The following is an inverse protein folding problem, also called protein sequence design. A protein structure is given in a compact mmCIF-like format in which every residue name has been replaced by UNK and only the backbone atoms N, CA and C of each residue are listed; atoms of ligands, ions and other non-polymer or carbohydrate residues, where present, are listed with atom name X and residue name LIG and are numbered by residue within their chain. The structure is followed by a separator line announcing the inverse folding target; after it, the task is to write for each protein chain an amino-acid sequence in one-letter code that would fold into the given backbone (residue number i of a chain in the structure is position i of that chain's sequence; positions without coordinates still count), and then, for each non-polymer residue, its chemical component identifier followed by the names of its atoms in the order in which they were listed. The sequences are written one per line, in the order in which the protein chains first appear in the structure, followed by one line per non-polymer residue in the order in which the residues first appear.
data_IF_054112357823
#
_entry.id   IF_054112357823
#
_cell.length_a   1.000
_cell.length_b   1.000
_cell.length_c   1.000
_cell.angle_alpha   90.00
_cell.angle_beta   90.00
_cell.angle_gamma   90.00
#
_symmetry.space_group_name_H-M   'P 1'
#
loop_
_entity.id
_entity.type
_entity.pdbx_description
1 polymer ?
#
# COMPACT_ATOMS: atom_id res chain seq x y z
N UNK A 1 16.67 2.13 -3.72
CA UNK A 1 16.06 2.76 -2.55
C UNK A 1 14.99 3.33 -3.24
N UNK A 2 13.83 3.63 -2.27
CA UNK A 2 12.61 3.97 -2.84
C UNK A 2 12.85 5.73 -2.78
N UNK A 3 14.06 6.04 -2.89
CA UNK A 3 13.88 7.99 -2.46
C UNK A 3 14.61 7.82 -1.27
N UNK A 4 13.94 9.10 -0.89
CA UNK A 4 13.07 9.36 0.61
C UNK A 4 11.93 8.45 1.23
N UNK A 5 11.80 7.72 0.82
CA UNK A 5 10.18 7.27 1.11
C UNK A 5 10.82 5.69 1.63
N UNK A 6 10.30 5.55 3.09
CA UNK A 6 10.66 4.23 3.81
C UNK A 6 9.25 3.28 3.60
N UNK A 7 9.58 2.24 2.41
CA UNK A 7 8.45 1.61 2.21
C UNK A 7 8.38 -0.10 3.33
N UNK A 8 7.21 0.06 3.77
CA UNK A 8 6.88 -1.72 4.07
C UNK A 8 5.54 -2.11 4.01
N UNK A 9 5.77 -3.84 3.83
CA UNK A 9 4.05 -4.15 3.56
C UNK A 9 4.05 -5.19 4.64
N UNK A 10 2.79 -5.27 4.64
CA UNK A 10 2.02 -6.46 5.32
C UNK A 10 0.58 -7.15 4.86
N UNK A 11 0.52 -8.48 4.71
CA UNK A 11 -0.37 -9.30 4.20
C UNK A 11 -1.55 -9.07 5.07
N UNK A 12 -3.18 -9.19 4.90
CA UNK A 12 -3.80 -9.71 5.76
C UNK A 12 -5.01 -10.54 4.99
N UNK A 13 -5.12 -12.00 5.03
CA UNK A 13 -6.09 -12.82 4.92
C UNK A 13 -7.28 -12.48 6.21
N UNK A 14 -7.60 -11.67 6.79
CA UNK A 14 -8.76 -11.63 7.42
C UNK A 14 -10.38 -11.89 7.19
N UNK A 15 -10.43 -11.71 5.86
CA UNK A 15 -11.24 -11.62 5.31
C UNK A 15 -12.19 -12.76 4.43
N UNK A 16 -11.40 -14.29 4.81
CA UNK A 16 -11.35 -15.26 4.34
C UNK A 16 -10.62 -15.61 3.03
N UNK A 17 -10.86 -16.70 2.84
CA UNK A 17 -10.35 -17.08 1.38
C UNK A 17 -10.92 -16.38 0.04
N UNK A 18 -9.72 -15.59 -0.98
CA UNK A 18 -9.63 -14.86 -2.25
C UNK A 18 -9.75 -13.45 -1.37
N UNK A 19 -9.99 -13.08 -0.51
CA UNK A 19 -10.66 -11.99 -0.08
C UNK A 19 -9.20 -10.80 0.39
N UNK A 20 -8.32 -11.86 0.27
CA UNK A 20 -6.84 -11.50 1.04
C UNK A 20 -6.35 -9.98 0.25
N UNK A 21 -5.42 -9.19 1.39
CA UNK A 21 -5.10 -7.87 0.67
C UNK A 21 -3.47 -7.40 1.34
N UNK A 22 -2.54 -6.77 0.58
CA UNK A 22 -1.55 -6.44 1.20
C UNK A 22 -1.95 -4.91 1.05
N UNK A 23 -1.35 -3.98 2.14
CA UNK A 23 -1.14 -3.06 2.30
C UNK A 23 -0.05 -2.65 2.70
N UNK A 24 0.51 -1.27 2.12
CA UNK A 24 2.39 -0.86 2.44
C UNK A 24 1.49 0.62 2.97
N UNK A 25 2.93 0.83 4.01
CA UNK A 25 3.33 2.09 4.49
C UNK A 25 4.07 2.48 3.67
N UNK A 26 3.74 3.99 3.26
CA UNK A 26 4.77 4.51 2.50
C UNK A 26 4.92 6.03 3.56
N UNK A 27 6.11 6.19 4.03
CA UNK A 27 6.35 6.94 5.27
C UNK A 27 7.63 8.05 4.32
N UNK A 28 7.56 9.15 3.99
CA UNK A 28 8.41 9.98 3.99
C UNK A 28 8.68 11.32 5.30
N UNK A 29 9.56 10.74 5.82
CA UNK A 29 9.88 11.31 6.94
C UNK A 29 10.75 12.79 7.14
N UNK A 30 10.88 13.08 6.10
CA UNK A 30 11.64 14.29 6.06
C UNK A 30 10.11 15.53 6.26
N UNK A 31 8.95 14.66 5.42
CA UNK A 31 7.80 15.90 5.85
C UNK A 31 6.90 15.38 6.21
N UNK A 32 7.21 14.28 7.26
CA UNK A 32 6.38 13.96 8.12
C UNK A 32 5.27 12.80 7.69
N UNK A 33 5.10 12.63 6.79
CA UNK A 33 3.83 12.27 5.97
C UNK A 33 3.94 10.35 6.03
N UNK A 34 2.82 9.78 5.93
CA UNK A 34 2.24 8.68 5.51
C UNK A 34 0.98 8.54 4.77
N UNK A 35 1.43 7.27 3.85
CA UNK A 35 -0.04 6.73 3.13
C UNK A 35 -0.33 5.21 3.76
N UNK A 36 -1.37 4.79 3.10
CA UNK A 36 -1.49 3.28 3.38
C UNK A 36 -2.59 2.60 2.43
N UNK A 37 -1.60 2.85 0.91
CA UNK A 37 -2.21 1.83 -0.52
C UNK A 37 -2.41 0.12 0.56
N UNK A 38 -3.92 -0.67 -0.22
CA UNK A 38 -3.84 -1.43 -0.15
C UNK A 38 -4.52 -2.11 -1.08
N UNK A 39 -4.09 -3.16 -1.88
CA UNK A 39 -4.63 -4.08 -2.71
C UNK A 39 -5.08 -5.11 -2.13
N UNK A 40 -6.32 -5.65 -2.99
CA UNK A 40 -6.68 -6.65 -3.09
C UNK A 40 -5.24 -8.28 -3.99
N UNK A 41 -5.71 -9.32 -3.56
CA UNK A 41 -4.94 -10.08 -4.10
C UNK A 41 -5.47 -10.52 -5.44
N UNK A 42 -6.77 -10.25 -6.17
CA UNK A 42 -7.26 -10.12 -7.26
C UNK A 42 -6.52 -8.96 -8.06
N UNK A 43 -6.16 -7.94 -7.33
CA UNK A 43 -5.44 -6.84 -8.50
C UNK A 43 -4.02 -7.26 -8.63
N UNK A 44 -3.11 -7.32 -7.56
CA UNK A 44 -1.83 -8.07 -7.51
C UNK A 44 -1.73 -10.05 -8.17
N UNK A 45 -2.86 -9.94 -8.52
CA UNK A 45 -2.60 -11.72 -9.06
C UNK A 45 -1.83 -12.09 -10.71
N UNK A 46 -1.90 -11.15 -11.32
CA UNK A 46 -1.25 -10.89 -12.81
C UNK A 46 0.19 -10.71 -12.83
N UNK A 47 0.65 -10.12 -11.81
CA UNK A 47 1.92 -9.40 -11.22
C UNK A 47 1.93 -8.20 -12.56
N UNK A 48 0.86 -7.17 -13.21
CA UNK A 48 1.03 -6.42 -13.49
C UNK A 48 0.98 -4.94 -12.74
N UNK A 49 1.06 -3.96 -13.43
CA UNK A 49 0.79 -2.65 -13.01
C UNK A 49 -0.82 -2.39 -12.48
N UNK A 50 -1.43 -1.86 -11.71
CA UNK A 50 -3.08 -2.31 -11.33
C UNK A 50 -3.61 -1.21 -12.06
N UNK A 51 -5.06 -1.11 -12.88
CA UNK A 51 -5.20 -0.42 -13.19
C UNK A 51 -6.63 -0.19 -13.47
N UNK A 52 -7.52 1.08 -13.01
CA UNK A 52 -6.80 2.33 -13.10
C UNK A 52 -6.10 2.93 -12.42
N UNK A 53 -5.03 3.71 -12.12
CA UNK A 53 -4.21 4.03 -11.04
C UNK A 53 -5.22 4.20 -9.88
N UNK A 54 -5.14 4.38 -8.97
CA UNK A 54 -5.30 4.23 -7.15
C UNK A 54 -4.95 5.61 -6.91
N UNK A 55 -5.67 6.45 -6.36
CA UNK A 55 -5.14 7.38 -4.99
C UNK A 55 -5.94 7.23 -3.35
N UNK A 56 -4.66 7.90 -2.51
CA UNK A 56 -4.90 7.24 -1.43
C UNK A 56 -4.27 8.97 -0.44
N UNK A 57 -5.62 8.67 0.52
CA UNK A 57 -5.28 9.88 1.07
C UNK A 57 -4.16 9.91 1.91
N UNK A 58 -3.06 11.29 2.00
CA UNK A 58 -2.03 10.76 2.59
C UNK A 58 -2.22 11.78 3.92
N UNK A 59 -1.74 10.90 5.43
CA UNK A 59 -1.53 11.49 6.69
C UNK A 59 -0.51 12.20 7.15
N UNK A 60 -0.86 13.12 7.84
CA UNK A 60 0.41 13.70 9.03
C UNK A 60 0.59 12.54 10.10
N UNK A 61 2.18 12.41 10.19
CA UNK A 61 2.52 11.88 11.38
C UNK A 61 3.21 13.01 12.47
N UNK A 62 2.77 12.09 13.55
CA UNK A 62 2.72 13.13 15.18
C UNK A 62 3.82 13.81 15.11
#
# INVERSE_FOLDING_TARGET
TCGPYTVTSSWSGQFGEGNGFTTLAVVNRSSKQIVWPAYTDKQLAKAVVVKPNQSYPVQALP
#
